data_IF_085894529028
#
_entry.id   IF_085894529028
#
_cell.length_a   1.000
_cell.length_b   1.000
_cell.length_c   1.000
_cell.angle_alpha   90.00
_cell.angle_beta   90.00
_cell.angle_gamma   90.00
#
_symmetry.space_group_name_H-M   'P 1'
#
loop_
_entity.id
_entity.type
_entity.pdbx_description
1 polymer ?
#
# COMPACT_ATOMS: atom_id res chain seq x y z
N UNK A 1 -3.17 -3.72 20.55
CA UNK A 1 -3.94 -4.69 20.76
C UNK A 1 -3.62 -6.24 20.54
N UNK A 2 -3.97 -6.97 21.52
CA UNK A 2 -2.38 -8.53 21.50
C UNK A 2 -3.72 -9.32 22.13
N UNK A 3 -4.03 -9.92 20.65
CA UNK A 3 -5.40 -11.20 20.62
C UNK A 3 -4.11 -12.16 21.21
N UNK A 4 -5.38 -12.81 22.13
CA UNK A 4 -4.41 -14.46 22.54
C UNK A 4 -5.09 -15.35 21.48
N UNK A 5 -4.13 -15.26 20.23
CA UNK A 5 -4.34 -16.00 19.00
C UNK A 5 -3.12 -17.27 18.56
N UNK A 6 -3.27 -18.57 18.86
CA UNK A 6 -2.54 -19.07 18.07
C UNK A 6 -2.04 -19.10 16.48
N UNK A 7 -2.60 -18.09 16.21
CA UNK A 7 -2.15 -17.47 14.95
C UNK A 7 -1.42 -16.27 14.74
N UNK A 8 -0.53 -16.52 14.34
CA UNK A 8 0.24 -15.49 14.15
C UNK A 8 0.29 -13.71 13.55
N UNK A 9 0.12 -12.93 13.59
CA UNK A 9 -0.47 -11.73 13.25
C UNK A 9 0.43 -11.23 12.48
N UNK A 10 -0.05 -10.48 11.57
CA UNK A 10 0.72 -9.38 10.41
C UNK A 10 1.76 -8.79 10.70
N UNK A 11 2.04 -8.14 12.09
CA UNK A 11 2.93 -7.53 12.47
C UNK A 11 3.94 -8.29 13.32
N UNK A 12 3.53 -9.42 13.83
CA UNK A 12 4.63 -10.33 14.17
C UNK A 12 5.50 -10.90 12.85
N UNK A 13 4.91 -11.38 11.51
CA UNK A 13 5.09 -11.83 10.57
C UNK A 13 6.05 -10.60 10.31
N UNK A 14 5.81 -9.52 9.81
CA UNK A 14 6.78 -8.09 9.31
C UNK A 14 7.57 -7.81 10.31
N UNK A 15 7.56 -7.70 11.53
CA UNK A 15 8.84 -7.93 12.39
C UNK A 15 9.65 -8.32 12.37
N UNK A 16 9.44 -9.95 12.00
CA UNK A 16 10.52 -11.37 11.28
C UNK A 16 10.95 -10.78 10.74
N UNK A 17 10.60 -10.56 9.44
CA UNK A 17 10.93 -10.02 8.49
C UNK A 17 11.94 -8.67 8.51
N UNK A 18 11.46 -7.85 9.10
CA UNK A 18 12.58 -6.85 9.56
C UNK A 18 13.86 -6.95 10.45
N UNK A 19 13.93 -7.72 11.50
CA UNK A 19 14.77 -8.47 12.38
C UNK A 19 15.60 -9.64 11.34
N UNK A 20 15.09 -10.03 10.07
CA UNK A 20 15.92 -10.92 9.44
C UNK A 20 16.04 -12.04 10.50
N UNK A 21 15.29 -12.42 11.20
CA UNK A 21 14.79 -13.87 11.68
C UNK A 21 14.11 -14.97 10.84
N UNK A 22 15.09 -16.10 11.11
CA UNK A 22 14.67 -16.65 9.54
C UNK A 22 13.22 -17.25 9.78
N UNK A 23 12.85 -17.26 8.51
CA UNK A 23 11.11 -17.73 8.67
C UNK A 23 11.21 -18.93 8.89
N UNK A 24 11.53 -19.65 9.70
CA UNK A 24 11.16 -21.04 10.22
C UNK A 24 10.16 -21.53 10.21
N UNK A 25 9.53 -22.02 9.50
CA UNK A 25 8.10 -22.72 9.62
C UNK A 25 8.09 -23.71 10.33
N UNK A 26 7.89 -23.31 11.65
CA UNK A 26 7.45 -24.75 12.60
C UNK A 26 6.10 -25.45 11.94
N UNK A 27 6.11 -26.39 11.22
CA UNK A 27 4.67 -27.18 10.80
C UNK A 27 4.79 -27.57 12.18
N UNK A 28 3.92 -27.99 13.31
CA UNK A 28 3.70 -28.10 14.39
C UNK A 28 3.72 -30.01 14.22
N UNK A 29 4.64 -30.40 15.04
CA UNK A 29 4.99 -32.20 15.31
C UNK A 29 5.82 -32.57 14.55
N UNK A 30 7.25 -33.03 14.79
CA UNK A 30 7.54 -34.26 15.25
C UNK A 30 9.11 -34.23 15.97
N UNK A 31 9.35 -35.73 16.70
CA UNK A 31 10.81 -35.53 17.30
C UNK A 31 12.11 -35.74 16.70
N UNK A 32 13.00 -34.91 17.87
CA UNK A 32 14.02 -34.71 17.20
C UNK A 32 14.89 -35.65 16.18
N UNK A 33 16.15 -35.01 16.11
CA UNK A 33 17.43 -35.75 16.48
C UNK A 33 19.00 -34.72 15.49
N UNK A 34 19.75 -34.76 15.95
CA UNK A 34 21.02 -33.89 15.26
C UNK A 34 21.13 -33.68 14.16
N UNK A 35 21.42 -32.80 13.58
CA UNK A 35 21.89 -32.11 12.63
C UNK A 35 22.72 -30.82 12.01
N UNK A 36 23.69 -30.59 11.46
CA UNK A 36 24.99 -30.46 11.32
C UNK A 36 25.64 -28.75 11.09
N UNK A 37 26.88 -28.58 11.94
CA UNK A 37 27.05 -26.93 11.39
C UNK A 37 27.02 -25.72 10.43
N UNK A 38 26.88 -24.75 10.53
CA UNK A 38 26.34 -23.43 9.83
C UNK A 38 26.96 -22.92 8.77
N UNK A 39 27.08 -23.91 7.58
CA UNK A 39 27.92 -23.46 6.86
C UNK A 39 26.85 -21.92 6.35
N UNK A 40 28.13 -20.57 5.91
CA UNK A 40 27.59 -19.66 5.48
C UNK A 40 26.40 -19.49 4.40
N UNK A 41 25.60 -19.07 4.86
CA UNK A 41 24.08 -19.03 4.07
C UNK A 41 24.09 -17.74 3.69
N UNK A 42 25.16 -17.24 2.05
CA UNK A 42 25.03 -16.04 1.31
C UNK A 42 23.87 -15.66 1.20
N UNK A 43 23.26 -14.91 2.08
CA UNK A 43 21.96 -14.20 2.56
C UNK A 43 21.00 -13.67 1.34
N UNK A 44 20.55 -14.89 0.48
CA UNK A 44 19.93 -14.14 -0.67
C UNK A 44 19.02 -13.49 -0.72
N UNK A 45 18.95 -11.89 -0.33
CA UNK A 45 18.08 -11.10 -0.64
C UNK A 45 16.74 -11.36 -1.33
N UNK A 46 15.73 -11.96 -0.34
CA UNK A 46 14.40 -11.93 -0.40
C UNK A 46 13.91 -11.15 -1.62
N UNK A 47 13.50 -11.06 -2.61
CA UNK A 47 12.77 -10.06 -3.53
C UNK A 47 11.48 -9.26 -2.87
N UNK A 48 11.10 -8.69 -3.02
CA UNK A 48 10.08 -8.02 -1.63
C UNK A 48 8.53 -8.79 -2.40
N UNK A 49 8.50 -8.81 -3.78
CA UNK A 49 7.25 -9.50 -4.42
C UNK A 49 7.34 -10.71 -3.79
N UNK A 50 8.42 -12.15 -3.67
CA UNK A 50 8.34 -13.16 -2.99
C UNK A 50 7.86 -13.07 -1.69
N UNK A 51 8.44 -11.97 -0.83
CA UNK A 51 7.57 -11.57 0.58
C UNK A 51 6.16 -11.17 0.33
N UNK A 52 5.73 -10.65 -0.57
CA UNK A 52 4.41 -9.91 -1.04
C UNK A 52 3.56 -11.12 -0.96
N UNK A 53 3.95 -11.97 -1.94
CA UNK A 53 3.04 -13.65 -2.18
C UNK A 53 3.28 -13.89 -1.10
N UNK A 54 4.27 -14.13 -0.15
CA UNK A 54 4.18 -15.31 0.96
C UNK A 54 3.10 -14.10 1.97
N UNK A 55 3.39 -12.86 2.17
CA UNK A 55 1.87 -12.58 2.61
C UNK A 55 1.06 -12.94 2.73
N UNK A 56 0.49 -12.52 1.01
CA UNK A 56 -0.89 -12.53 0.48
C UNK A 56 -1.44 -13.73 1.23
N UNK A 57 -0.83 -15.29 0.62
CA UNK A 57 -0.96 -16.56 1.32
C UNK A 57 -1.29 -16.99 2.70
N UNK A 58 -0.61 -15.70 3.52
CA UNK A 58 -0.49 -16.29 4.95
C UNK A 58 -1.98 -16.05 5.74
N UNK A 59 -2.27 -17.19 6.69
CA UNK A 59 -4.08 -16.59 7.37
C UNK A 59 -3.51 -15.17 8.34
N UNK A 60 -4.15 -14.65 7.83
CA UNK A 60 -4.46 -13.13 8.72
C UNK A 60 -5.33 -12.08 8.77
N UNK A 61 -6.11 -11.55 9.92
CA UNK A 61 -6.95 -10.19 9.61
C UNK A 61 -6.89 -9.50 8.55
N UNK A 62 -7.86 -8.53 7.50
CA UNK A 62 -7.89 -8.18 6.52
C UNK A 62 -6.90 -6.71 6.82
N UNK A 63 -6.36 -6.40 5.84
CA UNK A 63 -5.44 -5.29 5.72
C UNK A 63 -5.14 -4.80 4.59
N UNK A 64 -4.62 -3.61 4.65
CA UNK A 64 -3.94 -3.37 3.28
C UNK A 64 -2.02 -2.46 3.42
N UNK A 65 -1.39 -3.93 2.89
CA UNK A 65 0.13 -3.65 3.27
C UNK A 65 0.97 -2.71 2.02
N UNK A 66 1.62 -2.17 2.39
CA UNK A 66 2.75 -1.41 1.03
C UNK A 66 3.95 -1.51 1.40
N UNK A 67 4.58 -2.63 0.67
CA UNK A 67 5.86 -2.81 0.86
C UNK A 67 6.95 -1.81 -0.40
N UNK A 68 8.23 -1.72 -0.28
CA UNK A 68 8.64 -0.99 -1.22
C UNK A 68 10.36 -1.17 -1.04
N UNK A 69 10.94 -1.42 -2.17
CA UNK A 69 12.52 -1.64 -1.97
C UNK A 69 13.21 -0.88 -2.32
N UNK A 70 12.89 0.45 -3.11
CA UNK A 70 12.93 1.51 -3.92
C UNK A 70 13.62 1.23 -5.47
N UNK A 71 13.07 0.46 -5.90
CA UNK A 71 12.85 0.23 -7.30
C UNK A 71 11.66 -0.31 -7.34
N UNK A 72 10.58 -1.17 -6.57
CA UNK A 72 9.56 -1.49 -6.88
C UNK A 72 8.98 -1.43 -5.61
N UNK A 73 7.29 -1.15 -5.80
CA UNK A 73 6.49 -1.14 -4.39
C UNK A 73 5.18 -2.57 -4.70
N UNK A 74 5.19 -3.51 -3.82
CA UNK A 74 4.15 -4.23 -3.86
C UNK A 74 3.32 -3.73 -2.83
N UNK A 75 1.92 -3.65 -3.15
CA UNK A 75 0.47 -3.27 -2.58
C UNK A 75 0.00 -4.39 -2.13
N UNK A 76 -0.48 -4.52 -1.14
CA UNK A 76 -1.22 -6.07 -0.82
C UNK A 76 -2.94 -5.85 0.10
N UNK A 77 -3.47 -6.41 -0.99
CA UNK A 77 -5.04 -6.00 -0.38
C UNK A 77 -5.13 -7.63 0.65
N UNK A 78 -4.84 -7.50 1.36
CA UNK A 78 -5.24 -8.56 2.36
C UNK A 78 -6.70 -8.82 2.86
N UNK A 79 -6.87 -10.29 2.28
CA UNK A 79 -8.14 -11.00 3.22
C UNK A 79 -7.84 -11.74 4.08
N UNK A 80 -9.15 -12.81 5.05
CA UNK A 80 -8.57 -13.73 5.84
C UNK A 80 -7.50 -14.59 5.52
N UNK A 81 -8.31 -15.21 3.71
CA UNK A 81 -7.44 -16.55 3.50
C UNK A 81 -6.27 -16.57 2.28
N UNK A 82 -6.29 -15.30 1.43
CA UNK A 82 -5.94 -14.99 0.56
C UNK A 82 -5.40 -12.94 0.51
N UNK A 83 -5.00 -13.04 -0.66
CA UNK A 83 -4.72 -11.59 -0.75
C UNK A 83 -4.63 -11.34 -2.44
N UNK A 84 -4.75 -10.12 -2.66
CA UNK A 84 -4.74 -9.68 -4.28
C UNK A 84 -3.13 -9.02 -4.02
N UNK A 85 -1.88 -8.71 -5.80
CA UNK A 85 -1.09 -8.05 -5.32
C UNK A 85 -1.10 -7.29 -6.02
N UNK A 86 -0.74 -6.03 -5.94
CA UNK A 86 -0.42 -5.35 -7.32
C UNK A 86 0.93 -4.52 -7.34
N UNK A 87 2.05 -4.65 -7.98
CA UNK A 87 3.21 -4.06 -8.12
C UNK A 87 3.70 -3.47 -8.98
N UNK A 88 4.21 -1.81 -8.86
CA UNK A 88 4.92 -1.12 -9.38
C UNK A 88 6.13 -0.80 -9.58
N UNK A 89 7.01 -0.30 -10.77
CA UNK A 89 8.08 0.84 -10.38
C UNK A 89 8.07 1.55 -11.09
N UNK A 90 6.61 2.42 -10.65
CA UNK A 90 6.48 4.35 -10.77
C UNK A 90 6.51 4.85 -9.88
N UNK A 91 5.02 4.46 -9.59
CA UNK A 91 4.43 5.35 -8.34
C UNK A 91 3.19 4.24 -8.24
N UNK A 92 2.78 4.22 -6.86
CA UNK A 92 1.27 3.48 -6.02
C UNK A 92 0.94 4.53 -5.07
N UNK A 93 -0.67 4.72 -5.12
CA UNK A 93 -1.50 5.25 -3.92
C UNK A 93 -2.10 3.95 -3.53
N UNK A 94 -2.09 3.89 -1.85
CA UNK A 94 -2.97 3.28 -1.25
C UNK A 94 -3.91 4.02 -0.44
N UNK A 95 -5.18 3.89 -0.18
CA UNK A 95 -6.05 4.63 0.80
C UNK A 95 -6.67 3.42 1.52
N UNK A 96 -8.08 3.40 2.35
CA UNK A 96 -8.27 2.44 2.99
C UNK A 96 -9.50 1.93 2.56
N UNK A 97 -9.57 1.99 1.06
CA UNK A 97 -10.30 1.44 0.17
C UNK A 97 -10.12 0.42 -1.23
N UNK A 98 -11.17 -0.67 -1.32
CA UNK A 98 -10.54 -1.28 -2.38
C UNK A 98 -10.34 -0.65 -3.71
N UNK A 99 -9.53 -1.07 -4.69
CA UNK A 99 -10.43 -0.53 -6.16
C UNK A 99 -11.37 -1.05 -6.68
N UNK A 100 -12.48 0.42 -7.28
CA UNK A 100 -13.45 -0.14 -7.82
C UNK A 100 -13.88 -0.89 -9.18
N UNK A 101 -13.27 -1.81 -9.72
CA UNK A 101 -13.22 -2.41 -10.86
C UNK A 101 -13.92 -2.60 -12.02
N UNK A 102 -15.44 -1.60 -11.18
CA UNK A 102 -16.29 -1.53 -11.91
C UNK A 102 -15.93 0.19 -12.85
N UNK A 103 -15.00 0.71 -12.73
CA UNK A 103 -14.78 1.88 -13.15
C UNK A 103 -13.93 1.92 -13.86
N UNK A 104 -12.99 0.84 -13.57
CA UNK A 104 -11.41 0.59 -14.03
C UNK A 104 -11.18 -0.51 -14.85
N UNK A 105 -11.91 -0.99 -15.48
CA UNK A 105 -12.07 -2.33 -16.13
C UNK A 105 -12.52 -2.79 -17.34
N UNK A 106 -13.47 -1.95 -17.13
CA UNK A 106 -14.93 -1.95 -18.00
C UNK A 106 -15.30 -3.15 -18.61
N UNK A 107 -14.57 -4.25 -18.01
CA UNK A 107 -14.92 -5.81 -17.81
C UNK A 107 -16.12 -5.78 -16.66
N UNK A 108 -17.11 -6.35 -17.30
CA UNK A 108 -18.20 -6.97 -16.39
C UNK A 108 -17.70 -7.95 -16.01
N UNK A 109 -16.81 -8.30 -14.88
CA UNK A 109 -16.16 -9.12 -14.55
C UNK A 109 -17.21 -10.64 -14.02
N UNK A 110 -17.53 -11.35 -14.59
CA UNK A 110 -18.55 -12.34 -14.41
C UNK A 110 -18.25 -12.56 -13.01
N UNK A 111 -18.92 -12.08 -12.08
CA UNK A 111 -18.63 -12.68 -10.92
C UNK A 111 -19.14 -14.02 -10.58
N UNK A 112 -18.21 -15.19 -10.86
CA UNK A 112 -18.49 -16.50 -10.21
C UNK A 112 -18.09 -16.56 -8.56
N UNK A 113 -18.16 -15.38 -7.74
CA UNK A 113 -18.22 -15.94 -6.30
C UNK A 113 -19.48 -14.57 -6.34
N UNK A 114 -19.97 -15.23 -4.72
CA UNK A 114 -21.44 -14.61 -4.32
C UNK A 114 -21.17 -12.72 -4.05
N UNK A 115 -21.57 -12.05 -5.03
CA UNK A 115 -21.33 -10.60 -4.55
C UNK A 115 -21.34 -10.39 -2.65
N UNK A 116 -20.53 -10.69 -2.09
CA UNK A 116 -20.07 -10.16 -0.58
C UNK A 116 -21.19 -8.80 -0.56
N UNK A 117 -22.20 -9.38 0.12
CA UNK A 117 -23.11 -7.98 0.36
C UNK A 117 -21.89 -7.67 1.09
N UNK A 118 -21.42 -6.38 0.87
CA UNK A 118 -20.78 -5.37 1.24
C UNK A 118 -21.59 -4.49 2.38
N UNK A 119 -21.06 -5.28 3.46
CA UNK A 119 -22.35 -5.75 4.90
C UNK A 119 -22.66 -3.94 4.87
N UNK A 120 -23.85 -3.93 4.19
CA UNK A 120 -24.86 -2.66 4.09
C UNK A 120 -25.44 -2.50 5.17
N UNK A 121 -24.14 -2.39 6.53
CA UNK A 121 -24.05 -1.79 7.99
C UNK A 121 -23.75 -0.71 8.18
N UNK A 122 -25.08 -0.06 8.04
CA UNK A 122 -25.00 1.74 8.41
C UNK A 122 -24.93 2.25 6.66
N UNK A 123 -25.55 3.40 7.09
CA UNK A 123 -26.09 4.75 6.33
C UNK A 123 -24.88 5.74 6.97
N UNK A 124 -23.49 4.85 6.65
CA UNK A 124 -22.07 5.42 6.38
C UNK A 124 -21.13 4.81 5.00
N UNK A 125 -21.37 5.04 4.47
CA UNK A 125 -20.49 4.96 3.35
C UNK A 125 -19.43 6.35 3.15
N UNK A 126 -19.59 7.41 3.84
CA UNK A 126 -18.88 8.65 4.28
C UNK A 126 -17.36 8.36 4.10
N UNK A 127 -17.18 7.23 5.01
CA UNK A 127 -15.93 7.05 5.43
C UNK A 127 -14.89 6.06 4.08
N UNK A 128 -15.70 5.80 3.32
CA UNK A 128 -15.37 4.68 2.03
C UNK A 128 -15.45 6.35 1.02
N UNK A 129 -15.85 7.63 0.72
CA UNK A 129 -15.75 8.36 -0.17
C UNK A 129 -14.80 9.46 0.42
N UNK A 130 -14.45 9.52 1.98
CA UNK A 130 -13.76 10.24 2.21
C UNK A 130 -12.28 9.40 1.88
N UNK A 131 -11.82 8.55 2.22
CA UNK A 131 -11.19 7.15 1.31
C UNK A 131 -10.40 7.43 0.10
N UNK A 132 -12.06 7.71 -0.84
CA UNK A 132 -11.59 8.02 -2.31
C UNK A 132 -11.02 9.18 -2.74
N UNK A 133 -11.79 9.92 -1.68
CA UNK A 133 -11.34 11.81 -2.16
C UNK A 133 -10.01 11.76 -1.95
N UNK A 134 -9.38 11.48 -0.55
CA UNK A 134 -7.77 11.34 -0.65
C UNK A 134 -6.90 11.08 -1.48
N UNK A 135 -7.63 10.15 -2.01
CA UNK A 135 -7.11 8.97 -3.34
C UNK A 135 -6.99 9.52 -4.40
N UNK A 136 -7.95 10.43 -4.86
CA UNK A 136 -8.25 11.21 -5.71
C UNK A 136 -7.43 12.32 -6.05
N UNK A 137 -7.16 13.27 -4.86
CA UNK A 137 -6.28 14.37 -4.63
C UNK A 137 -4.98 14.05 -4.95
N UNK A 138 -4.33 13.08 -3.96
CA UNK A 138 -2.88 12.77 -4.32
C UNK A 138 -3.09 12.46 -6.16
N UNK A 139 -3.85 11.75 -6.79
CA UNK A 139 -4.04 11.22 -7.74
C UNK A 139 -3.70 12.04 -8.71
N UNK A 140 -4.49 13.23 -9.06
CA UNK A 140 -4.42 14.51 -9.85
C UNK A 140 -3.19 15.07 -9.67
N UNK A 141 -3.12 14.74 -8.75
CA UNK A 141 -1.26 15.80 -8.24
C UNK A 141 -0.23 15.13 -8.98
N UNK A 142 -0.38 13.39 -9.37
CA UNK A 142 0.30 12.67 -10.00
C UNK A 142 0.56 12.75 -11.10
N UNK A 143 -0.99 12.87 -11.66
CA UNK A 143 -1.20 12.92 -13.44
C UNK A 143 -0.66 14.53 -13.90
N UNK A 144 -0.96 15.45 -13.06
CA UNK A 144 -0.15 16.61 -13.07
C UNK A 144 1.19 16.57 -13.23
N UNK A 145 2.02 15.95 -12.33
CA UNK A 145 3.30 16.07 -12.21
C UNK A 145 3.65 15.53 -13.80
N UNK A 146 3.41 14.21 -14.15
CA UNK A 146 3.54 13.39 -15.23
C UNK A 146 2.94 14.15 -16.15
N UNK A 147 2.09 14.87 -16.26
CA UNK A 147 1.89 15.78 -17.43
C UNK A 147 3.09 16.38 -17.93
N UNK A 148 3.52 17.56 -16.55
CA UNK A 148 4.48 18.11 -16.44
C UNK A 148 5.60 17.61 -17.30
N UNK A 149 6.06 16.20 -16.94
CA UNK A 149 7.38 16.11 -17.59
C UNK A 149 7.42 14.90 -18.87
N UNK A 150 6.08 14.91 -19.59
CA UNK A 150 6.11 14.44 -20.59
C UNK A 150 5.78 15.03 -21.88
N UNK A 151 5.50 16.30 -21.31
CA UNK A 151 5.32 17.75 -22.46
C UNK A 151 3.72 17.53 -23.14
N UNK A 152 2.76 16.49 -22.59
CA UNK A 152 1.74 16.73 -23.05
C UNK A 152 1.34 15.07 -23.99
N UNK A 153 2.45 14.71 -24.31
CA UNK A 153 2.14 13.15 -24.61
C UNK A 153 1.35 12.71 -23.59
N UNK A 154 0.89 11.11 -24.40
CA UNK A 154 -0.18 10.69 -23.86
C UNK A 154 0.24 10.09 -22.64
N UNK A 155 -0.87 10.58 -21.23
CA UNK A 155 -0.51 10.07 -20.32
C UNK A 155 -1.68 9.28 -19.77
N UNK A 156 -2.25 8.30 -20.67
CA UNK A 156 -3.50 6.90 -20.10
C UNK A 156 -3.43 6.19 -19.35
N UNK A 157 -1.68 6.27 -19.46
CA UNK A 157 -1.37 4.33 -18.55
C UNK A 157 -1.02 5.42 -16.99
N UNK A 158 -0.62 6.57 -16.69
CA UNK A 158 -0.79 7.44 -15.34
C UNK A 158 -1.98 7.54 -14.72
N UNK A 159 -3.46 7.88 -15.38
CA UNK A 159 -4.41 7.87 -15.20
C UNK A 159 -4.68 6.40 -14.12
N UNK A 160 -4.23 5.43 -15.10
CA UNK A 160 -4.49 3.86 -14.69
C UNK A 160 -4.13 3.48 -13.31
N UNK A 161 -3.15 4.42 -12.82
CA UNK A 161 -2.86 4.11 -11.43
C UNK A 161 -3.50 3.89 -10.21
N UNK A 162 -3.28 2.84 -9.02
CA UNK A 162 -4.27 2.64 -8.15
C UNK A 162 -5.51 2.03 -8.88
N UNK A 163 -6.34 2.65 -10.22
CA UNK A 163 -7.80 1.63 -10.15
C UNK A 163 -8.27 0.46 -10.37
N UNK A 164 -6.72 -0.14 -10.89
CA UNK A 164 -7.65 -1.31 -10.76
C UNK A 164 -6.55 -2.44 -10.67
N UNK A 165 -6.32 -3.58 -9.75
CA UNK A 165 -5.02 -4.22 -9.22
C UNK A 165 -4.91 -5.63 -10.38
N UNK A 166 -5.33 -5.14 -11.78
CA UNK A 166 -5.02 -6.44 -12.83
C UNK A 166 -4.85 -6.00 -13.92
N UNK A 167 -4.28 -4.25 -13.96
CA UNK A 167 -3.50 -3.93 -14.78
C UNK A 167 -1.83 -3.58 -14.65
N UNK A 168 -1.26 -4.10 -15.10
CA UNK A 168 0.43 -4.30 -15.56
C UNK A 168 0.76 -3.02 -16.20
N UNK A 169 0.68 -1.71 -15.57
CA UNK A 169 0.95 -0.46 -16.17
C UNK A 169 2.48 -0.10 -16.43
N UNK A 170 3.20 -0.88 -15.37
CA UNK A 170 4.66 -0.96 -15.78
C UNK A 170 5.44 -0.97 -17.37
N UNK A 171 4.78 -1.92 -17.75
CA UNK A 171 5.32 -2.44 -19.14
C UNK A 171 4.37 -0.85 -20.25
N UNK A 172 3.54 -0.26 -19.89
CA UNK A 172 3.21 1.11 -20.59
C UNK A 172 4.14 2.39 -20.02
N UNK A 173 4.23 2.45 -18.79
CA UNK A 173 5.19 3.24 -18.30
C UNK A 173 6.68 3.25 -18.89
N UNK A 174 7.33 2.01 -19.37
CA UNK A 174 8.53 1.31 -19.63
C UNK A 174 8.83 2.26 -21.05
N UNK A 175 7.31 2.66 -21.82
CA UNK A 175 7.95 2.90 -23.43
C UNK A 175 8.25 4.76 -23.43
N UNK A 176 7.91 5.31 -21.96
CA UNK A 176 8.52 7.12 -22.16
C UNK A 176 9.84 7.34 -21.63
N UNK A 177 10.67 5.80 -21.20
CA UNK A 177 12.04 5.85 -20.52
C UNK A 177 11.45 5.67 -18.86
N UNK A 178 12.94 6.33 -18.80
CA UNK A 178 13.01 6.93 -17.32
C UNK A 178 12.16 8.10 -16.94
N UNK A 179 11.18 7.99 -16.07
CA UNK A 179 10.03 8.84 -15.60
C UNK A 179 10.77 9.77 -14.32
N UNK A 180 11.23 10.84 -13.94
CA UNK A 180 11.39 11.16 -13.19
C UNK A 180 10.75 10.89 -11.68
N UNK A 181 11.03 10.95 -10.84
CA UNK A 181 10.34 11.42 -9.77
C UNK A 181 10.12 12.25 -9.15
N UNK A 182 9.03 12.35 -8.36
CA UNK A 182 8.50 13.15 -7.72
C UNK A 182 10.35 14.11 -6.26
N UNK A 183 10.43 15.20 -6.47
CA UNK A 183 11.07 16.00 -5.65
C UNK A 183 10.28 15.91 -4.14
N UNK A 184 11.58 15.85 -2.99
CA UNK A 184 10.86 15.70 -2.29
C UNK A 184 9.86 16.85 -1.00
N UNK A 185 10.40 17.89 -1.79
CA UNK A 185 9.67 18.99 -1.07
C UNK A 185 8.24 19.30 -2.04
N UNK A 186 8.20 18.64 -3.21
CA UNK A 186 6.81 18.31 -3.87
C UNK A 186 6.00 17.75 -3.00
N UNK A 187 6.62 16.51 -2.61
CA UNK A 187 5.59 15.54 -1.85
C UNK A 187 5.48 15.68 -0.80
N UNK A 188 6.10 16.21 0.24
CA UNK A 188 5.52 17.12 1.29
C UNK A 188 4.59 18.20 1.29
N UNK A 189 4.59 18.81 0.69
CA UNK A 189 3.22 19.95 0.04
C UNK A 189 2.49 18.62 -0.49
N UNK A 190 2.36 18.07 -1.04
CA UNK A 190 1.20 16.81 -1.84
C UNK A 190 0.58 16.64 -0.47
N UNK A 191 1.39 15.83 0.07
CA UNK A 191 0.62 15.29 1.58
C UNK A 191 0.76 15.90 2.27
N UNK A 192 0.39 17.08 2.55
CA UNK A 192 0.42 18.09 4.18
C UNK A 192 -1.07 18.93 3.39
N UNK A 193 -1.58 18.56 2.04
CA UNK A 193 -2.84 19.53 1.54
C UNK A 193 -3.72 18.73 1.90
N UNK A 194 -5.23 19.45 2.25
CA UNK A 194 -6.67 18.43 2.36
C UNK A 194 -6.85 17.95 0.90
N UNK A 195 -7.67 17.00 0.86
CA UNK A 195 -8.00 16.07 1.56
C UNK A 195 -7.10 15.14 2.28
N UNK A 196 -5.76 14.65 1.37
CA UNK A 196 -4.46 13.74 2.01
C UNK A 196 -4.71 14.22 3.77
N UNK A 197 -3.98 15.18 3.88
CA UNK A 197 -4.30 15.55 5.07
C UNK A 197 -5.54 16.41 5.95
N UNK A 198 -5.67 15.33 6.63
CA UNK A 198 -7.11 15.91 7.85
C UNK A 198 -7.73 15.89 9.05
N UNK A 199 -8.00 16.10 9.68
CA UNK A 199 -8.36 15.95 11.22
C UNK A 199 -7.90 14.39 12.23
N UNK A 200 -7.91 13.59 11.22
CA UNK A 200 -8.04 12.54 11.21
C UNK A 200 -6.35 11.75 11.31
N UNK A 201 -5.63 13.07 10.50
CA UNK A 201 -4.33 12.59 10.67
C UNK A 201 -3.48 12.90 11.95
N UNK A 202 -2.87 11.83 12.28
CA UNK A 202 -1.65 12.35 13.67
C UNK A 202 -0.45 12.50 13.18
N UNK A 203 0.22 12.34 12.26
CA UNK A 203 1.46 12.30 11.35
C UNK A 203 1.61 12.26 9.81
N UNK A 204 2.42 12.56 9.49
CA UNK A 204 2.80 12.28 8.13
C UNK A 204 4.06 11.65 7.93
N UNK A 205 5.14 11.33 7.01
CA UNK A 205 6.25 10.93 6.87
C UNK A 205 6.47 10.48 5.40
N UNK A 206 8.21 10.97 5.00
CA UNK A 206 8.64 10.19 4.00
C UNK A 206 9.87 9.49 4.46
N UNK A 207 10.11 8.21 3.80
CA UNK A 207 11.13 7.75 4.40
C UNK A 207 12.06 7.10 2.82
N UNK A 208 13.37 6.90 3.17
CA UNK A 208 13.76 6.26 2.25
C UNK A 208 14.31 4.54 1.62
N UNK A 209 13.18 3.79 1.81
CA UNK A 209 13.29 2.72 1.00
C UNK A 209 14.79 1.65 1.02
N UNK A 210 15.89 2.02 0.31
CA UNK A 210 16.85 2.11 0.38
C UNK A 210 17.49 1.76 1.69
N UNK A 211 17.89 2.97 2.05
CA UNK A 211 18.19 2.80 3.72
C UNK A 211 17.46 2.56 4.65
N UNK A 212 16.34 2.54 4.74
CA UNK A 212 15.35 2.84 6.22
C UNK A 212 15.63 4.13 6.67
N UNK A 213 15.94 5.27 6.09
CA UNK A 213 15.57 6.21 6.92
C UNK A 213 14.77 7.15 6.80
N UNK A 214 14.27 7.64 7.89
CA UNK A 214 12.88 8.77 8.07
C UNK A 214 13.45 10.20 7.63
N UNK A 215 13.15 10.59 6.20
CA UNK A 215 13.72 11.60 5.42
C UNK A 215 12.94 12.73 6.01
N UNK A 216 12.22 12.60 6.24
CA UNK A 216 10.93 13.88 6.70
C UNK A 216 9.69 13.50 7.76
N UNK A 217 9.41 13.82 8.74
CA UNK A 217 8.16 13.95 9.77
C UNK A 217 7.72 14.96 10.31
N UNK A 218 5.92 14.92 10.24
CA UNK A 218 5.70 16.10 10.73
C UNK A 218 4.64 15.54 11.56
N UNK A 219 3.82 16.34 12.65
CA UNK A 219 3.04 15.83 13.26
C UNK A 219 1.62 16.25 12.29
N UNK A 220 0.35 15.81 12.14
CA UNK A 220 -0.61 15.97 11.70
C UNK A 220 -1.17 17.35 12.38
N UNK A 221 -2.18 18.39 11.52
CA UNK A 221 -2.79 19.55 12.32
C UNK A 221 -2.97 18.96 13.99
N UNK A 222 -3.49 20.23 14.33
CA UNK A 222 -3.98 20.25 16.02
C UNK A 222 -5.49 19.95 15.65
N UNK A 223 -5.78 18.77 16.73
CA UNK A 223 -7.16 18.81 16.65
C UNK A 223 -8.36 19.56 17.38
N UNK A 224 -7.44 20.58 18.30
CA UNK A 224 -7.92 21.65 18.56
C UNK A 224 -8.29 22.62 17.83
N UNK A 225 -7.62 22.91 17.17
CA UNK A 225 -7.47 24.20 16.12
C UNK A 225 -8.33 24.05 14.75
N UNK A 226 -8.99 23.08 15.46
CA UNK A 226 -10.26 23.21 13.83
C UNK A 226 -11.77 22.80 14.55
N UNK A 227 -11.58 23.05 15.61
CA UNK A 227 -12.80 23.33 16.05
C UNK A 227 -13.29 24.84 16.51
N UNK A 228 -12.21 25.64 16.49
CA UNK A 228 -12.25 27.35 16.31
C UNK A 228 -12.78 27.96 15.02
N UNK A 229 -12.97 27.03 13.92
CA UNK A 229 -13.74 27.42 12.79
C UNK A 229 -15.05 27.55 12.85
N UNK A 230 -15.98 26.76 13.48
CA UNK A 230 -17.53 26.58 13.58
C UNK A 230 -17.69 27.37 14.20
N UNK A 231 -17.91 27.71 15.02
CA UNK A 231 -18.59 28.62 16.12
C UNK A 231 -18.82 30.29 15.97
N UNK A 232 -18.22 30.93 14.12
CA UNK A 232 -18.36 32.02 13.53
C UNK A 232 -19.75 31.63 13.03
N UNK A 233 -20.71 31.86 13.04
CA UNK A 233 -22.01 31.95 12.13
C UNK A 233 -23.30 32.07 13.16
#
# INVERSE_FOLDING_TARGET
>A
MVLFGLRESVPSTLRRIILNENISIKNAKAYGTKGPNPTEDSRKLTLITSTGKKLASSKASPCYLTLCDGKQVVNILKDLHGGKIKTSSVFQIQCNHDPDHRHCCSRMTVRHGADPVQAKLMESEDWIEVSADRQNAFHEKWIEHVRAITNGNDITWAKQNSCCTDLELDAEASKYGEIPGVDEAKLREWIATYPTTNESTHFMCIMDPLTGEIRWISRGPDPLAMFECEDEF
#
